data_IF_211913543315
#
_entry.id   IF_211913543315
#
_cell.length_a   1.000
_cell.length_b   1.000
_cell.length_c   1.000
_cell.angle_alpha   90.00
_cell.angle_beta   90.00
_cell.angle_gamma   90.00
#
_symmetry.space_group_name_H-M   'P 1'
#
loop_
_entity.id
_entity.type
_entity.pdbx_description
1 polymer ?
#
# COMPACT_ATOMS: atom_id res chain seq x y z
N UNK A 1 -29.16 -50.43 -0.24
CA UNK A 1 -28.64 -48.82 -0.50
C UNK A 1 -27.58 -49.02 -1.80
N UNK A 2 -27.68 -48.32 -3.04
CA UNK A 2 -26.85 -47.93 -4.00
C UNK A 2 -26.21 -46.90 -3.37
N UNK A 3 -24.57 -46.90 -3.85
CA UNK A 3 -23.82 -45.61 -3.30
C UNK A 3 -24.29 -44.08 -4.10
N UNK A 4 -24.58 -43.53 -3.71
CA UNK A 4 -24.97 -41.85 -4.24
C UNK A 4 -23.73 -41.36 -5.11
N UNK A 5 -23.35 -41.60 -6.47
CA UNK A 5 -22.56 -41.67 -7.13
C UNK A 5 -22.65 -39.69 -7.04
N UNK A 6 -21.73 -39.01 -6.17
CA UNK A 6 -21.71 -37.45 -6.18
C UNK A 6 -20.83 -37.32 -7.67
N UNK A 7 -21.59 -37.04 -8.75
CA UNK A 7 -21.62 -36.25 -10.15
C UNK A 7 -20.78 -35.55 -9.90
N UNK A 8 -19.55 -35.30 -9.12
CA UNK A 8 -18.57 -33.74 -9.81
C UNK A 8 -18.97 -33.50 -10.92
N UNK A 9 -19.87 -32.06 -11.37
CA UNK A 9 -19.63 -32.16 -12.59
C UNK A 9 -18.49 -31.57 -13.19
N UNK A 10 -17.95 -31.95 -14.09
CA UNK A 10 -16.32 -31.53 -14.85
C UNK A 10 -17.00 -29.92 -14.28
N UNK A 11 -15.83 -29.41 -14.39
CA UNK A 11 -15.41 -27.67 -13.84
C UNK A 11 -15.48 -26.74 -15.29
N UNK A 12 -16.84 -25.94 -15.33
CA UNK A 12 -16.88 -24.92 -16.84
C UNK A 12 -15.80 -24.57 -16.94
N UNK A 13 -15.18 -24.20 -18.49
CA UNK A 13 -14.03 -23.82 -18.78
C UNK A 13 -14.25 -21.91 -18.10
N UNK A 14 -15.35 -21.81 -17.67
CA UNK A 14 -15.49 -20.38 -16.42
C UNK A 14 -14.99 -20.31 -15.52
N UNK A 15 -15.30 -21.48 -14.74
CA UNK A 15 -14.75 -21.65 -13.59
C UNK A 15 -13.34 -21.51 -12.98
N UNK A 16 -12.82 -22.26 -14.13
CA UNK A 16 -11.05 -21.93 -14.51
C UNK A 16 -10.90 -20.59 -14.49
N UNK A 17 -11.71 -19.95 -15.53
CA UNK A 17 -11.67 -18.56 -15.88
C UNK A 17 -11.48 -17.95 -14.30
N UNK A 18 -12.79 -17.88 -13.63
CA UNK A 18 -13.09 -17.05 -12.70
C UNK A 18 -11.56 -17.93 -11.63
N UNK A 19 -11.57 -18.85 -11.12
CA UNK A 19 -10.15 -19.14 -10.20
C UNK A 19 -8.73 -18.43 -10.82
N UNK A 20 -8.85 -18.69 -12.26
CA UNK A 20 -7.45 -17.96 -12.75
C UNK A 20 -7.54 -16.05 -12.44
N UNK A 21 -8.80 -15.20 -12.63
CA UNK A 21 -8.68 -14.35 -12.52
C UNK A 21 -8.55 -13.98 -10.88
N UNK A 22 -9.28 -14.94 -9.90
CA UNK A 22 -9.26 -14.51 -8.67
C UNK A 22 -7.62 -15.17 -8.18
N UNK A 23 -7.15 -15.90 -8.74
CA UNK A 23 -5.59 -16.34 -7.88
C UNK A 23 -4.74 -15.07 -8.34
N UNK A 24 -4.83 -14.23 -9.48
CA UNK A 24 -3.98 -13.66 -10.47
C UNK A 24 -4.52 -11.79 -9.39
N UNK A 25 -5.68 -11.48 -9.08
CA UNK A 25 -6.06 -10.70 -7.87
C UNK A 25 -5.44 -10.57 -6.93
N UNK A 26 -5.37 -11.90 -6.60
CA UNK A 26 -4.95 -12.31 -5.00
C UNK A 26 -3.57 -11.83 -5.04
N UNK A 27 -2.45 -11.91 -6.49
CA UNK A 27 -1.03 -11.68 -6.40
C UNK A 27 -0.68 -10.00 -7.09
N UNK A 28 -1.70 -9.93 -7.80
CA UNK A 28 -1.69 -8.62 -8.10
C UNK A 28 -1.48 -7.35 -6.66
N UNK A 29 -2.76 -7.83 -5.74
CA UNK A 29 -2.57 -7.03 -4.51
C UNK A 29 -2.01 -7.09 -3.56
N UNK A 30 -1.33 -8.59 -3.40
CA UNK A 30 0.01 -8.83 -2.76
C UNK A 30 1.43 -8.31 -3.28
N UNK A 31 1.81 -8.27 -4.57
CA UNK A 31 2.50 -6.69 -4.50
C UNK A 31 2.81 -5.82 -4.87
N UNK A 32 1.32 -5.04 -4.41
CA UNK A 32 0.84 -3.55 -4.64
C UNK A 32 1.78 -3.12 -3.44
N UNK A 33 2.15 -3.71 -2.68
CA UNK A 33 2.41 -3.49 -1.27
C UNK A 33 3.91 -2.78 -1.24
N UNK A 34 4.89 -3.31 -1.94
CA UNK A 34 6.58 -3.84 -2.89
C UNK A 34 6.88 -2.03 -3.26
N UNK A 35 5.93 -1.67 -3.78
CA UNK A 35 6.58 -0.25 -4.87
C UNK A 35 6.35 0.52 -3.68
N UNK A 36 5.26 0.37 -2.86
CA UNK A 36 5.92 1.76 -1.56
C UNK A 36 7.27 1.22 -0.84
N UNK A 37 7.51 -0.04 -0.34
CA UNK A 37 8.33 -0.41 0.71
C UNK A 37 10.12 0.14 -0.47
N UNK A 38 9.93 -0.30 -1.76
CA UNK A 38 10.96 0.22 -2.46
C UNK A 38 11.24 1.78 -2.55
N UNK A 39 10.33 2.47 -2.61
CA UNK A 39 10.61 3.36 -2.93
C UNK A 39 11.14 4.50 -1.34
N UNK A 40 10.55 3.86 -0.86
CA UNK A 40 10.78 4.56 1.03
C UNK A 40 12.74 4.03 0.90
N UNK A 41 12.75 2.88 0.81
CA UNK A 41 14.16 2.22 0.68
C UNK A 41 15.27 3.07 -0.14
N UNK A 42 14.90 3.46 -1.38
CA UNK A 42 15.62 3.68 -2.40
C UNK A 42 15.97 5.48 -1.99
N UNK A 43 14.95 5.88 -1.19
CA UNK A 43 14.84 7.67 -1.05
C UNK A 43 15.38 8.06 0.56
N UNK A 44 15.93 6.68 1.39
CA UNK A 44 15.96 6.88 2.83
C UNK A 44 14.90 7.83 3.50
N UNK A 45 13.83 8.16 3.17
CA UNK A 45 13.12 8.95 3.30
C UNK A 45 11.49 8.85 3.30
N UNK A 46 10.50 8.81 4.23
CA UNK A 46 9.12 8.81 4.09
C UNK A 46 8.74 10.09 3.56
N UNK A 47 8.94 11.06 3.45
CA UNK A 47 8.15 12.29 3.55
C UNK A 47 7.41 12.50 2.14
N UNK A 48 6.28 12.58 2.22
CA UNK A 48 4.96 12.66 1.62
C UNK A 48 4.22 11.58 1.79
N UNK A 49 4.47 10.22 2.61
CA UNK A 49 3.59 9.12 2.92
C UNK A 49 2.91 9.65 4.46
N UNK A 50 1.68 9.34 4.26
CA UNK A 50 0.85 9.71 5.48
C UNK A 50 1.15 8.95 6.60
N UNK A 51 1.33 9.23 7.63
CA UNK A 51 2.08 8.37 8.90
C UNK A 51 0.42 7.89 9.43
N UNK A 52 -0.94 8.89 9.24
CA UNK A 52 -2.17 8.23 9.14
C UNK A 52 -2.76 6.96 8.40
N UNK A 53 -2.10 7.14 7.01
CA UNK A 53 -2.38 5.83 6.23
C UNK A 53 -1.59 4.64 6.51
N UNK A 54 -0.62 5.03 7.40
CA UNK A 54 0.00 3.57 7.55
C UNK A 54 -0.30 2.77 9.38
N UNK A 55 -0.91 4.09 9.90
CA UNK A 55 -1.35 3.69 11.27
C UNK A 55 -2.62 2.81 10.94
N UNK A 56 -3.36 3.51 10.10
CA UNK A 56 -4.59 2.57 9.45
C UNK A 56 -4.89 1.20 9.03
N UNK A 57 -3.45 1.13 7.69
CA UNK A 57 -3.30 0.13 7.41
C UNK A 57 -2.57 -0.88 8.42
N UNK A 58 -1.94 -0.52 9.57
CA UNK A 58 -1.22 -2.15 10.20
C UNK A 58 -2.64 -2.47 11.37
N UNK A 59 -3.70 -1.07 11.84
CA UNK A 59 -4.74 -1.52 12.37
C UNK A 59 -5.32 -2.50 11.76
N UNK A 60 -5.88 -2.35 10.28
CA UNK A 60 -6.86 -2.81 9.91
C UNK A 60 -6.50 -3.92 9.60
N UNK A 61 -4.67 -4.49 9.10
CA UNK A 61 -4.36 -5.85 8.37
C UNK A 61 -4.33 -6.38 9.81
N UNK A 62 -3.83 -6.25 11.15
CA UNK A 62 -3.80 -6.82 12.27
C UNK A 62 -5.35 -7.28 12.17
N UNK A 63 -6.55 -6.45 12.47
CA UNK A 63 -8.08 -7.09 12.87
C UNK A 63 -7.83 -7.74 11.58
N UNK A 64 -7.70 -7.73 10.46
CA UNK A 64 -8.19 -9.07 9.63
C UNK A 64 -7.26 -9.92 9.65
N UNK A 65 -6.06 -10.28 10.07
CA UNK A 65 -5.00 -11.34 10.26
C UNK A 65 -5.39 -12.03 11.65
N UNK A 66 -6.35 -11.84 12.42
CA UNK A 66 -6.45 -12.11 13.83
C UNK A 66 -7.59 -13.16 12.95
N UNK A 67 -8.75 -12.23 12.51
CA UNK A 67 -10.17 -12.68 12.03
C UNK A 67 -9.84 -14.57 11.21
N UNK A 68 -9.47 -14.09 10.36
CA UNK A 68 -9.05 -15.25 8.84
C UNK A 68 -7.91 -16.27 9.73
N UNK A 69 -7.09 -16.04 10.72
CA UNK A 69 -6.26 -16.92 11.56
C UNK A 69 -7.16 -17.63 12.32
N UNK A 70 -8.31 -16.64 12.89
CA UNK A 70 -8.92 -17.47 14.38
C UNK A 70 -10.22 -18.50 13.33
N UNK A 71 -10.51 -17.99 12.47
CA UNK A 71 -11.47 -18.46 11.61
C UNK A 71 -10.94 -19.84 10.52
N UNK A 72 -9.89 -19.63 10.20
CA UNK A 72 -8.72 -21.16 9.87
C UNK A 72 -8.46 -22.09 10.73
N UNK A 73 -8.22 -21.56 11.80
CA UNK A 73 -6.90 -22.43 12.80
C UNK A 73 -8.49 -22.79 14.26
N UNK A 74 -9.40 -22.42 14.33
CA UNK A 74 -10.18 -22.62 15.48
C UNK A 74 -11.21 -23.17 15.19
N UNK A 75 -11.48 -24.10 15.73
CA UNK A 75 -12.74 -24.97 15.70
C UNK A 75 -13.99 -24.42 16.30
N UNK A 76 -13.68 -23.70 17.23
CA UNK A 76 -14.79 -23.05 18.50
C UNK A 76 -15.68 -22.35 17.63
N UNK A 77 -15.06 -21.18 17.02
CA UNK A 77 -15.02 -20.52 16.24
C UNK A 77 -16.09 -20.99 15.03
N UNK A 78 -15.81 -21.64 14.35
CA UNK A 78 -16.34 -21.93 13.15
C UNK A 78 -17.67 -23.19 13.66
N UNK A 79 -17.44 -23.64 14.62
CA UNK A 79 -19.09 -24.07 15.33
C UNK A 79 -19.78 -22.93 15.55
N UNK A 80 -19.17 -22.23 16.29
CA UNK A 80 -20.20 -20.68 16.73
C UNK A 80 -21.32 -19.88 15.35
N UNK A 81 -20.15 -20.43 14.29
CA UNK A 81 -20.22 -19.61 13.12
C UNK A 81 -21.65 -20.19 12.37
N UNK A 82 -21.15 -21.34 12.26
CA UNK A 82 -22.30 -22.54 11.85
C UNK A 82 -23.63 -22.83 12.54
N UNK A 83 -23.50 -22.68 13.96
CA UNK A 83 -25.16 -22.82 14.67
C UNK A 83 -25.39 -21.73 14.36
N UNK A 84 -24.74 -20.14 14.62
CA UNK A 84 -25.30 -18.94 14.14
C UNK A 84 -26.12 -18.76 12.24
N UNK A 85 -25.14 -19.37 12.06
CA UNK A 85 -25.80 -19.71 10.24
C UNK A 85 -25.60 -20.80 9.46
N UNK A 86 -26.79 -21.17 10.03
CA UNK A 86 -27.38 -23.51 9.91
C UNK A 86 -26.85 -23.65 8.27
N UNK A 87 -27.29 -22.61 7.66
CA UNK A 87 -27.91 -22.40 5.83
C UNK A 87 -26.18 -22.42 5.16
N UNK A 88 -25.14 -21.45 5.84
CA UNK A 88 -24.28 -21.79 4.94
C UNK A 88 -23.49 -23.39 5.06
N UNK A 89 -23.04 -23.36 3.48
CA UNK A 89 -22.44 -24.85 3.35
C UNK A 89 -21.04 -24.60 3.56
N UNK A 90 -20.21 -23.81 3.42
CA UNK A 90 -18.74 -23.38 3.59
C UNK A 90 -18.20 -22.52 4.49
N UNK A 91 -16.88 -22.62 5.15
CA UNK A 91 -16.27 -21.79 5.76
C UNK A 91 -15.81 -20.89 5.10
N UNK A 92 -16.26 -19.65 5.28
CA UNK A 92 -16.41 -18.66 4.11
C UNK A 92 -14.41 -18.16 4.14
N UNK A 93 -13.78 -18.50 4.92
CA UNK A 93 -12.23 -18.09 4.78
C UNK A 93 -11.56 -19.26 3.99
N UNK A 94 -10.84 -19.17 3.39
CA UNK A 94 -9.99 -19.88 2.41
C UNK A 94 -8.12 -19.94 3.06
N UNK A 95 -7.36 -20.41 2.49
CA UNK A 95 -6.23 -20.22 2.92
C UNK A 95 -5.27 -18.97 2.78
N UNK A 96 -5.78 -18.77 1.45
CA UNK A 96 -5.46 -17.44 0.58
C UNK A 96 -5.60 -16.21 1.57
N UNK A 97 -6.98 -16.33 1.87
CA UNK A 97 -7.55 -14.87 2.90
C UNK A 97 -6.56 -14.76 3.92
N UNK A 98 -5.55 -16.18 4.36
CA UNK A 98 -4.78 -16.16 5.33
C UNK A 98 -3.35 -15.48 5.06
N UNK A 99 -3.17 -15.55 4.42
CA UNK A 99 -1.70 -15.88 3.47
C UNK A 99 -1.87 -13.89 3.38
N UNK A 100 -2.58 -13.15 2.19
CA UNK A 100 -3.01 -12.18 2.29
C UNK A 100 -2.97 -11.25 3.53
N UNK A 101 -3.91 -11.97 4.06
CA UNK A 101 -3.79 -10.82 5.42
C UNK A 101 -2.81 -10.68 6.33
N UNK A 102 -1.92 -11.45 6.32
CA UNK A 102 -0.91 -11.83 7.08
C UNK A 102 0.33 -10.91 6.45
N UNK A 103 -0.35 -11.40 5.18
CA UNK A 103 1.14 -10.50 4.34
C UNK A 103 1.16 -8.93 4.76
N UNK A 104 -0.10 -8.87 4.28
CA UNK A 104 -0.29 -6.96 4.43
C UNK A 104 -0.45 -6.78 6.03
N UNK A 105 -0.33 -7.01 6.68
CA UNK A 105 -0.06 -7.09 7.78
C UNK A 105 1.04 -6.84 8.29
N UNK A 106 2.35 -7.61 8.05
CA UNK A 106 3.84 -8.00 7.81
C UNK A 106 4.39 -6.86 7.44
N UNK A 107 4.28 -6.19 5.91
CA UNK A 107 4.61 -5.28 5.22
C UNK A 107 4.05 -3.97 5.66
N UNK A 108 2.76 -3.84 5.90
CA UNK A 108 2.45 -2.54 6.71
C UNK A 108 3.31 -1.95 7.79
N UNK A 109 3.37 -2.87 8.49
CA UNK A 109 4.09 -2.97 10.02
C UNK A 109 5.58 -2.82 9.49
N UNK A 110 6.48 -3.34 8.40
CA UNK A 110 7.35 -2.63 7.94
C UNK A 110 7.65 -1.45 7.00
N UNK A 111 6.58 -0.85 6.60
CA UNK A 111 6.64 0.36 6.08
C UNK A 111 6.49 1.09 7.06
N UNK A 112 5.14 0.40 7.95
CA UNK A 112 6.04 1.73 9.53
C UNK A 112 6.87 1.78 10.23
N UNK A 113 7.52 0.51 10.38
CA UNK A 113 8.78 0.36 10.82
C UNK A 113 10.18 1.69 9.99
N UNK A 114 9.45 1.43 8.80
CA UNK A 114 10.75 2.50 7.77
C UNK A 114 11.02 3.62 8.16
N UNK A 115 9.22 4.64 9.13
CA UNK A 115 8.76 5.94 9.67
C UNK A 115 9.96 5.98 10.70
N UNK A 116 10.31 5.04 11.59
CA UNK A 116 11.34 5.23 12.65
C UNK A 116 12.91 4.78 11.89
N UNK A 117 13.49 4.76 11.21
CA UNK A 117 14.37 4.81 10.54
C UNK A 117 15.13 5.82 9.83
N UNK A 118 13.96 6.00 8.76
CA UNK A 118 13.94 6.80 7.39
C UNK A 118 13.74 8.34 7.85
N UNK A 119 14.44 9.61 7.26
CA UNK A 119 14.11 10.72 7.16
C UNK A 119 12.62 10.84 6.92
N UNK A 120 11.81 11.80 7.76
CA UNK A 120 10.78 12.39 8.18
C UNK A 120 10.67 13.62 8.47
N UNK A 121 9.47 14.44 8.19
CA UNK A 121 9.33 15.97 8.27
C UNK A 121 8.70 15.55 9.82
N UNK A 122 9.34 17.18 10.63
CA UNK A 122 9.37 16.91 12.40
C UNK A 122 7.68 16.71 12.70
N UNK A 123 6.95 17.19 11.98
CA UNK A 123 5.34 17.90 11.86
C UNK A 123 4.76 16.72 11.27
N UNK A 124 5.41 16.08 11.02
CA UNK A 124 4.58 13.99 10.06
C UNK A 124 4.68 13.03 11.48
N UNK A 125 3.52 12.97 12.18
CA UNK A 125 2.65 12.77 13.47
C UNK A 125 1.14 12.16 13.14
N UNK A 126 0.98 11.43 13.81
CA UNK A 126 -0.41 10.96 13.49
C UNK A 126 -1.65 11.87 13.90
N UNK A 127 -2.24 12.24 13.24
CA UNK A 127 -3.43 13.17 13.44
C UNK A 127 -3.98 12.65 15.03
N UNK A 128 -4.49 13.67 15.79
CA UNK A 128 -5.83 13.49 17.23
C UNK A 128 -6.62 12.31 16.29
N UNK A 129 -7.51 12.68 15.50
CA UNK A 129 -8.42 11.85 14.89
C UNK A 129 -8.14 10.48 14.48
N UNK A 130 -6.97 10.16 13.86
CA UNK A 130 -5.88 8.64 14.11
C UNK A 130 -6.02 8.10 14.73
N UNK A 131 -5.39 8.74 16.04
CA UNK A 131 -5.23 8.61 17.21
C UNK A 131 -6.38 7.90 18.20
N UNK A 132 -7.20 8.78 17.57
CA UNK A 132 -8.73 8.34 18.75
C UNK A 132 -9.64 7.51 17.97
N UNK A 133 -9.36 7.07 16.53
CA UNK A 133 -10.04 5.72 16.06
C UNK A 133 -8.80 4.81 16.49
N UNK A 134 -8.17 4.36 16.69
CA UNK A 134 -7.09 3.52 16.86
C UNK A 134 -7.19 3.45 18.54
N UNK A 135 -7.54 4.21 19.59
CA UNK A 135 -7.32 3.74 20.88
C UNK A 135 -9.35 3.44 20.77
N UNK A 136 -10.13 4.05 20.15
CA UNK A 136 -11.47 3.59 20.27
C UNK A 136 -11.91 2.05 20.24
N UNK A 137 -11.20 1.74 18.82
CA UNK A 137 -10.84 -0.14 18.37
C UNK A 137 -10.02 -0.78 19.50
N UNK A 138 -8.89 -0.52 20.24
CA UNK A 138 -8.72 -1.08 21.29
C UNK A 138 -9.16 -1.30 22.40
N UNK A 139 -9.81 0.24 22.75
CA UNK A 139 -10.97 0.26 23.90
C UNK A 139 -12.16 -0.92 23.66
N UNK A 140 -12.75 -0.75 22.65
CA UNK A 140 -13.99 -1.98 22.00
C UNK A 140 -13.31 -3.44 21.83
N UNK A 141 -11.96 -3.18 21.72
CA UNK A 141 -11.61 -4.72 21.60
C UNK A 141 -11.43 -5.22 23.35
N UNK A 142 -11.04 -4.31 24.32
CA UNK A 142 -11.10 -4.87 25.68
C UNK A 142 -12.82 -4.77 25.98
N UNK A 143 -13.69 -3.89 26.20
CA UNK A 143 -14.65 -4.05 26.09
C UNK A 143 -15.41 -5.62 25.47
N UNK A 144 -15.31 -5.86 24.48
CA UNK A 144 -16.25 -6.73 23.96
C UNK A 144 -15.26 -8.57 24.22
N UNK A 145 -13.90 -8.56 24.72
CA UNK A 145 -13.13 -9.61 25.69
C UNK A 145 -13.95 -9.37 26.89
N UNK A 146 -13.74 -8.01 27.57
CA UNK A 146 -14.80 -8.15 29.10
C UNK A 146 -16.09 -8.99 29.31
N UNK A 147 -16.71 -8.35 28.07
CA UNK A 147 -18.54 -9.38 27.60
C UNK A 147 -18.38 -10.82 27.82
N UNK A 148 -17.31 -11.48 26.93
CA UNK A 148 -16.78 -12.78 26.97
C UNK A 148 -16.60 -13.19 27.96
N UNK A 149 -15.77 -12.38 28.90
CA UNK A 149 -15.54 -13.28 30.17
C UNK A 149 -16.60 -13.56 31.04
N UNK A 150 -17.73 -12.73 31.09
CA UNK A 150 -18.88 -12.25 31.88
C UNK A 150 -19.79 -13.14 31.50
N UNK A 151 -19.84 -14.01 30.12
CA UNK A 151 -20.46 -14.83 29.59
C UNK A 151 -21.12 -13.50 28.89
N UNK A 152 -21.34 -12.39 28.51
CA UNK A 152 -22.26 -11.67 27.74
C UNK A 152 -22.24 -11.62 26.13
N UNK A 153 -21.06 -12.76 25.95
CA UNK A 153 -21.01 -12.97 24.32
C UNK A 153 -19.77 -13.88 23.72
N UNK A 154 -19.65 -14.08 22.69
CA UNK A 154 -19.07 -15.72 22.45
C UNK A 154 -17.84 -14.84 21.38
N UNK A 155 -16.67 -15.99 21.00
CA UNK A 155 -15.61 -14.96 20.61
C UNK A 155 -15.95 -15.35 19.29
N UNK A 156 -17.22 -15.67 18.24
CA UNK A 156 -17.62 -14.95 16.76
C UNK A 156 -18.19 -13.44 17.12
N UNK A 157 -18.49 -13.08 18.21
CA UNK A 157 -19.07 -11.71 18.08
C UNK A 157 -17.27 -10.66 17.75
N UNK A 158 -16.56 -11.17 19.03
CA UNK A 158 -15.33 -10.64 18.57
C UNK A 158 -14.72 -10.51 17.57
N UNK A 159 -14.97 -11.59 16.27
CA UNK A 159 -14.22 -11.64 15.23
C UNK A 159 -14.88 -10.94 14.13
N UNK A 160 -16.43 -10.81 14.34
CA UNK A 160 -16.97 -9.46 13.63
C UNK A 160 -16.98 -8.27 14.01
N UNK A 161 -16.55 -7.78 15.27
CA UNK A 161 -16.20 -6.62 15.58
C UNK A 161 -14.79 -6.29 15.13
N UNK A 162 -13.79 -6.82 15.30
CA UNK A 162 -12.91 -7.09 14.43
C UNK A 162 -12.49 -6.86 12.87
N UNK A 163 -13.54 -7.63 11.89
CA UNK A 163 -14.18 -7.76 10.57
C UNK A 163 -14.43 -6.07 10.37
N UNK A 164 -15.54 -5.64 11.03
CA UNK A 164 -16.06 -4.36 11.15
C UNK A 164 -15.11 -3.25 10.90
N UNK A 165 -14.10 -3.44 12.09
CA UNK A 165 -12.76 -1.98 12.06
C UNK A 165 -11.90 -2.38 10.60
N UNK A 166 -11.68 -3.38 10.09
CA UNK A 166 -10.95 -3.98 9.13
C UNK A 166 -11.86 -2.91 7.96
N UNK A 167 -13.06 -3.44 7.78
CA UNK A 167 -14.46 -2.39 6.54
C UNK A 167 -13.79 -1.17 7.06
N UNK A 168 -14.23 -0.50 8.33
CA UNK A 168 -14.51 1.21 8.27
C UNK A 168 -13.18 1.56 7.77
N UNK A 169 -11.91 0.94 8.40
CA UNK A 169 -10.35 1.38 7.86
C UNK A 169 -10.20 1.47 6.37
N UNK A 170 -10.99 0.60 5.75
CA UNK A 170 -10.70 0.13 4.38
C UNK A 170 -11.62 1.41 3.72
N UNK A 171 -12.29 2.31 4.31
CA UNK A 171 -13.09 2.97 3.47
C UNK A 171 -12.33 4.23 4.12
N UNK A 172 -11.75 4.70 5.54
CA UNK A 172 -11.39 5.96 5.55
C UNK A 172 -9.84 5.99 5.12
N UNK A 173 -8.58 4.54 5.01
CA UNK A 173 -7.73 4.93 5.44
C UNK A 173 -6.76 5.81 4.33
N UNK A 174 -7.82 5.93 3.06
CA UNK A 174 -6.88 6.60 1.80
C UNK A 174 -6.73 8.03 2.27
N UNK A 175 -7.99 8.33 2.71
CA UNK A 175 -8.26 10.22 2.56
C UNK A 175 -7.24 10.87 3.65
N UNK A 176 -6.23 10.80 4.37
CA UNK A 176 -5.28 11.25 4.58
C UNK A 176 -4.39 11.65 4.04
N UNK A 177 -3.80 10.47 2.74
CA UNK A 177 -2.94 10.44 1.92
C UNK A 177 -3.52 11.24 0.94
N UNK A 178 -5.05 11.61 0.35
CA UNK A 178 -5.44 12.45 -0.52
C UNK A 178 -5.37 13.81 0.04
N UNK A 179 -5.56 14.16 1.48
CA UNK A 179 -5.25 15.57 2.06
C UNK A 179 -4.02 15.77 1.92
N UNK A 180 -3.28 15.26 2.60
CA UNK A 180 -1.57 15.31 2.23
C UNK A 180 -1.59 15.29 0.96
N UNK A 181 -1.35 14.57 -0.05
CA UNK A 181 -1.51 15.48 -1.40
C UNK A 181 -1.80 16.60 -2.17
N UNK A 182 -3.15 16.79 -1.31
CA UNK A 182 -3.45 18.27 -1.74
C UNK A 182 -2.92 19.14 -0.65
N UNK A 183 -2.84 19.16 0.43
CA UNK A 183 -1.88 19.98 0.99
C UNK A 183 -0.67 20.42 0.52
N UNK A 184 0.27 19.44 0.49
CA UNK A 184 1.28 19.77 -0.39
C UNK A 184 1.64 19.88 -1.87
N UNK A 185 0.40 19.88 -2.65
CA UNK A 185 -0.02 19.81 -3.65
C UNK A 185 1.32 19.05 -4.57
N UNK A 186 1.46 18.21 -4.12
CA UNK A 186 2.16 17.25 -4.44
C UNK A 186 2.07 15.38 -4.28
N UNK A 187 2.09 14.68 -4.97
CA UNK A 187 2.89 12.94 -4.80
C UNK A 187 4.11 12.65 -4.30
N UNK A 188 4.71 13.44 -4.35
CA UNK A 188 6.00 12.72 -4.10
C UNK A 188 6.39 12.70 -2.98
N UNK A 189 6.61 10.62 -2.74
CA UNK A 189 6.41 10.47 -1.60
C UNK A 189 5.79 9.44 -1.41
N UNK A 190 4.90 9.17 -2.36
CA UNK A 190 3.64 8.38 -2.53
C UNK A 190 4.03 7.76 -3.98
N UNK A 191 3.96 6.15 -4.34
CA UNK A 191 4.05 5.28 -5.03
C UNK A 191 3.25 4.89 -6.01
N UNK A 192 3.20 5.83 -7.03
CA UNK A 192 2.31 5.40 -8.08
C UNK A 192 1.98 4.22 -8.85
N UNK A 193 3.30 3.53 -8.76
CA UNK A 193 3.38 2.35 -8.69
C UNK A 193 2.40 1.16 -7.47
N UNK A 194 2.48 1.14 -6.72
CA UNK A 194 1.63 0.77 -5.74
C UNK A 194 -0.17 1.24 -6.08
N UNK A 195 -0.54 2.45 -6.33
CA UNK A 195 -1.29 2.47 -6.85
C UNK A 195 -2.65 1.66 -8.08
N UNK A 196 -1.42 1.70 -9.46
CA UNK A 196 -1.54 0.95 -10.40
C UNK A 196 -1.67 -0.26 -10.50
N UNK A 197 -1.16 -0.70 -9.33
CA UNK A 197 -1.36 -2.52 -9.02
C UNK A 197 -2.56 -2.67 -8.12
N UNK A 198 -3.03 -1.75 -7.30
CA UNK A 198 -4.35 -1.86 -6.14
C UNK A 198 -5.41 -1.52 -7.49
N UNK A 199 -5.42 -0.79 -8.10
CA UNK A 199 -6.44 -0.37 -8.79
C UNK A 199 -6.58 -1.43 -10.17
N UNK A 200 -5.37 -2.06 -10.59
CA UNK A 200 -5.25 -3.29 -11.24
C UNK A 200 -6.25 -4.73 -10.69
N UNK A 201 -5.73 -4.76 -9.28
CA UNK A 201 -6.09 -5.62 -8.33
C UNK A 201 -7.96 -5.48 -8.00
N UNK A 202 -8.14 -4.32 -7.90
CA UNK A 202 -9.83 -3.83 -7.42
C UNK A 202 -10.58 -3.71 -8.74
N UNK A 203 -10.09 -3.90 -9.94
CA UNK A 203 -10.61 -4.06 -11.55
C UNK A 203 -10.98 -5.56 -11.78
N UNK A 204 -9.66 -6.24 -11.54
CA UNK A 204 -9.91 -7.76 -11.70
C UNK A 204 -10.89 -8.49 -10.88
N UNK A 205 -11.09 -7.73 -9.01
CA UNK A 205 -11.75 -8.21 -8.10
C UNK A 205 -13.49 -8.24 -8.84
N UNK A 206 -13.86 -6.92 -9.22
CA UNK A 206 -15.28 -6.56 -10.04
C UNK A 206 -15.37 -7.40 -11.32
N UNK A 207 -14.37 -7.43 -11.85
CA UNK A 207 -14.71 -8.43 -12.98
C UNK A 207 -14.85 -9.76 -12.73
N UNK A 208 -14.31 -10.37 -11.69
CA UNK A 208 -14.52 -11.80 -11.23
C UNK A 208 -16.10 -12.22 -11.00
N UNK A 209 -16.43 -10.58 -9.75
CA UNK A 209 -17.66 -10.89 -9.38
C UNK A 209 -18.74 -10.88 -10.29
N UNK A 210 -18.56 -10.58 -11.44
CA UNK A 210 -19.24 -9.87 -12.49
C UNK A 210 -19.59 -11.27 -13.13
N UNK A 211 -18.35 -11.71 -13.48
CA UNK A 211 -18.46 -13.54 -14.40
C UNK A 211 -19.19 -14.34 -13.34
N UNK A 212 -18.78 -14.20 -12.24
CA UNK A 212 -19.05 -15.35 -10.82
C UNK A 212 -20.88 -15.79 -11.50
N UNK A 213 -21.49 -14.14 -10.92
CA UNK A 213 -22.92 -13.89 -11.33
C UNK A 213 -23.56 -14.23 -12.95
N UNK A 214 -22.50 -14.12 -13.72
CA UNK A 214 -22.84 -14.37 -15.18
C UNK A 214 -22.99 -15.75 -15.42
N UNK A 215 -21.75 -16.46 -14.20
CA UNK A 215 -21.47 -17.98 -14.39
C UNK A 215 -23.24 -18.95 -13.86
N UNK A 216 -23.64 -18.27 -12.57
CA UNK A 216 -24.62 -18.81 -11.83
C UNK A 216 -25.91 -18.23 -12.63
N UNK A 217 -25.92 -17.48 -13.12
CA UNK A 217 -27.14 -16.97 -14.15
C UNK A 217 -28.12 -16.31 -13.21
N UNK A 218 -27.72 -16.26 -11.87
CA UNK A 218 -27.91 -15.10 -10.63
C UNK A 218 -27.54 -13.93 -10.10
N UNK A 219 -27.99 -12.51 -10.64
CA UNK A 219 -27.02 -11.63 -10.46
C UNK A 219 -27.27 -11.18 -8.40
N UNK A 220 -28.35 -11.88 -7.62
CA UNK A 220 -28.46 -11.66 -6.46
C UNK A 220 -27.92 -12.21 -5.64
N UNK A 221 -26.20 -12.97 -6.19
CA UNK A 221 -25.20 -12.98 -5.76
C UNK A 221 -24.17 -11.95 -5.81
N UNK A 222 -25.13 -11.00 -6.51
CA UNK A 222 -23.92 -9.34 -6.39
C UNK A 222 -24.38 -8.90 -5.28
N UNK A 223 -25.76 -8.98 -4.87
CA UNK A 223 -26.66 -8.15 -4.28
C UNK A 223 -25.87 -8.83 -2.45
N UNK A 224 -25.83 -10.20 -2.54
CA UNK A 224 -24.98 -10.79 -1.25
C UNK A 224 -23.81 -10.40 -1.05
N UNK A 225 -22.67 -9.88 -2.01
CA UNK A 225 -21.46 -9.94 -1.91
C UNK A 225 -21.28 -8.50 -1.63
N UNK A 226 -22.54 -7.49 -1.40
CA UNK A 226 -21.99 -6.25 -1.30
C UNK A 226 -20.88 -5.73 -0.44
N UNK A 227 -20.21 -6.70 0.42
CA UNK A 227 -18.75 -5.95 0.66
C UNK A 227 -17.87 -6.17 -0.65
N UNK A 228 -17.45 -7.07 -0.89
CA UNK A 228 -16.83 -7.51 -2.37
C UNK A 228 -16.85 -6.25 -3.27
N UNK A 229 -17.84 -6.04 -3.81
CA UNK A 229 -18.82 -4.75 -4.59
C UNK A 229 -18.23 -3.49 -3.54
N UNK A 230 -18.31 -3.37 -2.85
CA UNK A 230 -18.06 -1.94 -2.17
C UNK A 230 -16.94 -1.96 -2.15
N UNK A 231 -15.79 -2.56 -1.68
CA UNK A 231 -14.01 -2.72 -1.43
C UNK A 231 -13.49 -2.38 -2.73
N UNK A 232 -14.48 -2.75 -4.16
CA UNK A 232 -13.53 -2.84 -5.15
C UNK A 232 -13.95 -1.51 -5.79
N UNK A 233 -15.06 -1.35 -5.50
CA UNK A 233 -15.67 0.72 -5.94
C UNK A 233 -14.34 1.49 -5.33
N UNK A 234 -14.13 1.58 -3.66
CA UNK A 234 -13.91 1.97 -2.94
C UNK A 234 -12.23 2.49 -3.42
N UNK A 235 -11.77 1.33 -3.99
CA UNK A 235 -10.02 1.03 -4.70
C UNK A 235 -10.17 1.80 -5.64
N UNK A 236 -10.93 1.66 -6.66
CA UNK A 236 -11.29 2.21 -7.76
C UNK A 236 -11.37 3.90 -7.57
N UNK A 237 -12.45 4.11 -6.90
CA UNK A 237 -12.15 5.50 -6.62
C UNK A 237 -11.54 6.34 -6.09
N UNK A 238 -10.56 6.01 -5.10
CA UNK A 238 -9.45 6.37 -4.35
C UNK A 238 -8.26 6.35 -5.22
N UNK A 239 -7.86 5.49 -6.33
CA UNK A 239 -7.01 5.11 -6.85
C UNK A 239 -6.81 5.93 -7.99
N UNK A 240 -8.35 6.19 -8.53
CA UNK A 240 -8.60 7.29 -9.31
C UNK A 240 -8.21 8.52 -9.15
N UNK A 241 -8.35 9.36 -7.75
CA UNK A 241 -8.30 10.33 -7.47
C UNK A 241 -6.59 10.27 -7.19
N UNK A 242 -6.03 9.11 -7.01
CA UNK A 242 -4.67 9.38 -6.82
C UNK A 242 -3.93 9.98 -8.12
N UNK A 243 -4.29 8.94 -9.47
CA UNK A 243 -3.54 9.39 -10.32
C UNK A 243 -4.16 10.78 -10.89
N UNK A 244 -5.17 11.17 -10.93
CA UNK A 244 -6.00 13.00 -11.13
C UNK A 244 -4.91 13.65 -10.29
N UNK A 245 -4.51 13.21 -8.97
CA UNK A 245 -3.49 14.28 -8.54
C UNK A 245 -2.36 14.45 -8.85
N UNK A 246 -2.16 12.68 -9.51
CA UNK A 246 -0.52 12.53 -9.93
C UNK A 246 -0.32 13.46 -11.43
N UNK A 247 -1.39 13.26 -12.71
CA UNK A 247 -1.01 13.08 -13.29
C UNK A 247 -1.93 14.48 -14.40
N UNK A 248 -2.31 14.81 -13.06
CA UNK A 248 -3.42 16.58 -13.71
C UNK A 248 -2.95 17.25 -12.67
N UNK A 249 -3.39 16.98 -11.41
CA UNK A 249 -3.59 18.40 -11.00
C UNK A 249 -2.02 19.00 -10.35
N UNK A 250 -0.61 17.90 -10.27
CA UNK A 250 0.29 18.06 -9.56
C UNK A 250 1.54 17.62 -10.82
N UNK A 251 1.37 17.58 -12.40
CA UNK A 251 2.23 17.08 -13.10
C UNK A 251 3.15 18.71 -13.62
N UNK A 252 2.76 19.85 -13.43
CA UNK A 252 3.39 20.91 -13.46
C UNK A 252 4.45 21.00 -12.64
N UNK A 253 4.06 21.27 -11.37
CA UNK A 253 4.96 20.81 -10.33
C UNK A 253 6.13 20.26 -10.59
N UNK A 254 6.03 18.95 -10.88
CA UNK A 254 6.60 17.84 -10.84
C UNK A 254 7.63 18.36 -12.10
N UNK A 255 7.00 18.51 -13.12
CA UNK A 255 8.09 18.96 -14.39
C UNK A 255 8.85 20.31 -14.13
N UNK A 256 8.40 21.28 -13.38
CA UNK A 256 9.28 22.22 -12.69
C UNK A 256 10.33 21.71 -11.68
N UNK A 257 10.51 21.23 -11.11
CA UNK A 257 11.32 20.25 -10.22
C UNK A 257 12.49 19.63 -11.04
N UNK A 258 11.60 18.80 -12.31
CA UNK A 258 12.88 18.29 -12.97
C UNK A 258 13.62 18.65 -13.88
N UNK A 259 12.95 19.68 -14.07
CA UNK A 259 13.83 20.71 -14.95
C UNK A 259 15.33 21.30 -14.25
N UNK A 260 14.60 21.89 -12.68
CA UNK A 260 15.64 22.54 -12.04
C UNK A 260 16.82 21.62 -11.43
N UNK A 261 16.85 20.26 -11.79
CA UNK A 261 17.50 19.32 -10.81
C UNK A 261 18.27 19.02 -12.48
N UNK A 262 17.83 18.96 -13.25
CA UNK A 262 19.06 19.03 -14.66
C UNK A 262 19.22 20.41 -14.70
N UNK A 263 18.95 21.13 -14.62
CA UNK A 263 19.55 22.39 -14.49
C UNK A 263 21.23 22.06 -13.59
N UNK A 264 20.49 22.31 -12.44
CA UNK A 264 21.65 22.23 -11.37
C UNK A 264 23.11 20.78 -11.02
N UNK A 265 22.08 19.23 -11.93
CA UNK A 265 23.00 18.34 -12.44
C UNK A 265 24.34 18.99 -13.22
N UNK A 266 23.50 19.88 -14.93
CA UNK A 266 24.34 20.72 -15.52
C UNK A 266 25.37 21.33 -15.14
N UNK A 267 25.12 22.17 -13.70
CA UNK A 267 25.89 23.63 -13.59
C UNK A 267 26.92 22.62 -12.45
N UNK A 268 26.59 21.62 -11.75
CA UNK A 268 27.94 20.69 -11.02
C UNK A 268 28.73 20.20 -12.16
N UNK A 269 28.33 19.73 -13.23
CA UNK A 269 29.24 18.79 -14.03
C UNK A 269 29.91 19.88 -15.09
N UNK A 270 29.77 21.02 -14.81
CA UNK A 270 30.36 22.11 -15.55
C UNK A 270 31.40 22.80 -14.79
N UNK A 271 31.23 22.81 -13.15
CA UNK A 271 32.55 23.02 -11.95
C UNK A 271 31.80 24.52 -11.94
N UNK A 272 30.55 24.91 -11.60
CA UNK A 272 29.81 26.12 -11.56
C UNK A 272 29.45 25.86 -10.36
N UNK A 273 28.92 25.03 -10.18
CA UNK A 273 28.30 25.00 -8.77
C UNK A 273 28.92 23.81 -7.69
N UNK A 274 29.16 23.90 -6.48
CA UNK A 274 30.35 23.10 -5.54
C UNK A 274 29.20 22.16 -4.92
N UNK A 275 29.90 20.99 -5.49
CA UNK A 275 29.02 19.69 -4.77
C UNK A 275 29.18 19.81 -3.54
N UNK A 276 28.07 19.99 -2.91
CA UNK A 276 27.81 20.32 -1.18
C UNK A 276 27.52 18.65 -1.07
N UNK A 277 28.25 17.96 0.20
CA UNK A 277 28.32 16.84 -0.23
C UNK A 277 26.40 16.51 1.38
N UNK A 278 25.72 17.21 0.72
CA UNK A 278 24.07 17.53 1.61
C UNK A 278 23.40 17.07 0.44
N UNK A 279 23.50 15.43 0.48
CA UNK A 279 22.72 14.62 -0.09
C UNK A 279 21.39 14.57 0.05
N UNK A 280 20.57 15.95 -0.95
CA UNK A 280 19.20 15.84 -1.14
C UNK A 280 18.64 15.81 -2.73
N UNK A 281 19.41 15.71 -3.53
CA UNK A 281 19.11 15.86 -5.13
C UNK A 281 19.85 14.68 -5.74
N UNK A 282 20.20 13.16 -5.11
CA UNK A 282 20.69 12.08 -5.55
C UNK A 282 19.85 10.96 -5.12
N UNK A 283 18.16 11.14 -5.46
CA UNK A 283 18.20 10.26 -5.68
C UNK A 283 16.78 9.89 -7.34
N UNK A 284 17.23 10.30 -8.11
CA UNK A 284 16.61 10.09 -9.48
C UNK A 284 17.93 10.08 -10.23
N UNK A 285 18.28 8.80 -10.93
CA UNK A 285 18.97 8.23 -11.89
C UNK A 285 20.36 7.89 -11.20
N UNK A 286 20.19 6.59 -10.52
CA UNK A 286 21.43 5.63 -10.80
C UNK A 286 21.51 5.05 -11.75
N UNK A 287 20.87 5.06 -13.18
CA UNK A 287 21.41 4.40 -14.06
C UNK A 287 21.88 4.97 -15.26
N UNK A 288 22.23 6.30 -14.47
CA UNK A 288 23.56 7.06 -15.10
C UNK A 288 24.53 7.25 -14.60
N UNK A 289 25.06 6.86 -13.07
CA UNK A 289 26.00 6.99 -12.16
C UNK A 289 27.35 6.32 -12.69
N UNK A 290 26.90 4.81 -13.65
CA UNK A 290 28.06 3.96 -13.86
C UNK A 290 28.78 4.54 -14.94
N UNK A 291 27.86 5.16 -15.94
CA UNK A 291 28.10 5.99 -16.83
C UNK A 291 29.07 7.15 -16.93
N UNK A 292 29.04 7.82 -15.39
CA UNK A 292 29.43 8.76 -15.04
C UNK A 292 30.91 8.54 -14.02
N UNK A 293 31.07 7.34 -13.62
CA UNK A 293 32.22 6.87 -12.92
C UNK A 293 33.42 6.25 -14.32
N UNK A 294 32.60 6.06 -15.05
CA UNK A 294 33.65 5.65 -16.69
C UNK A 294 34.11 6.24 -16.93
N UNK A 295 33.22 7.76 -16.73
CA UNK A 295 33.97 9.19 -17.94
C UNK A 295 34.91 9.75 -16.75
N UNK A 296 34.92 9.78 -15.53
CA UNK A 296 35.75 10.23 -14.31
C UNK A 296 37.02 9.38 -14.43
N UNK A 297 37.05 8.47 -14.75
CA UNK A 297 37.71 7.43 -14.82
C UNK A 297 39.01 7.73 -16.04
N UNK A 298 38.24 8.25 -17.14
CA UNK A 298 38.91 8.57 -18.44
C UNK A 298 39.48 9.72 -18.55
N UNK A 299 39.70 10.81 -17.98
CA UNK A 299 40.87 12.00 -18.35
C UNK A 299 41.68 11.64 -18.07
N UNK A 300 42.57 12.26 -19.71
CA UNK A 300 44.38 11.79 -19.42
C UNK A 300 45.02 13.11 -18.11
N UNK A 301 45.52 12.65 -17.88
CA UNK A 301 46.73 13.45 -16.75
C UNK A 301 47.45 14.58 -17.68
N UNK A 302 47.39 15.53 -17.23
CA UNK A 302 48.29 16.74 -18.05
C UNK A 302 47.65 17.68 -18.78
N UNK A 303 47.24 19.06 -18.26
CA UNK A 303 47.88 20.36 -18.70
C UNK A 303 47.35 21.28 -18.32
N UNK A 304 48.56 22.78 -18.23
CA UNK A 304 48.37 23.95 -17.73
C UNK A 304 48.37 24.28 -16.18
N UNK A 305 49.47 24.10 -15.46
CA UNK A 305 50.33 25.33 -15.03
C UNK A 305 50.97 26.04 -16.02
N UNK A 306 50.07 27.07 -16.10
CA UNK A 306 51.75 28.87 -16.51
C UNK A 306 50.61 29.98 -16.41
N UNK A 307 50.26 30.21 -15.82
CA UNK A 307 49.93 31.57 -15.66
C UNK A 307 50.56 33.05 -14.71
N UNK A 308 51.38 33.37 -15.23
CA UNK A 308 52.68 34.02 -14.16
C UNK A 308 51.75 35.29 -13.45
N UNK A 309 52.43 35.49 -12.14
CA UNK A 309 52.44 36.61 -11.75
C UNK A 309 53.84 37.25 -11.66
N UNK A 310 53.60 38.26 -11.78
CA UNK A 310 55.52 39.29 -11.44
C UNK A 310 54.86 40.58 -11.94
N UNK A 311 54.30 41.54 -11.67
CA UNK A 311 54.26 42.86 -11.33
C UNK A 311 53.56 43.62 -9.93
N UNK A 312 53.91 44.18 -8.89
CA UNK A 312 54.92 45.67 -9.39
C UNK A 312 55.13 45.93 -7.24
N UNK A 313 56.22 45.55 -6.76
CA UNK A 313 56.29 46.60 -5.23
C UNK A 313 57.40 47.52 -5.28
N UNK A 314 57.49 48.68 -4.74
CA UNK A 314 58.17 49.77 -4.85
C UNK A 314 57.82 50.65 -3.19
N UNK A 315 59.02 50.53 -2.37
CA UNK A 315 58.93 51.37 -1.14
C UNK A 315 59.41 52.33 -1.23
N UNK A 316 58.59 53.52 -0.13
CA UNK A 316 59.35 54.56 0.25
C UNK A 316 59.77 54.17 1.87
#
# INVERSE_FOLDING_TARGET
>A
MAPTQIDVAPLSKWDIISDIIGWSYFFVWSISFYPQVYLNWRRKSVRGLSIDFLFYNVLGFFCYSIYNLAFYCNQEIRDQYQQRHPNSENNLVRMNDVVFSVHGFLISLFILLQTCVYKKHESQQISSFAASFVWLAVMGSVLVISTIHYGGAIWLDFMYYLSSIKLIVSFIKYLPQVWLNYKRQSTQGWSIAYIFWDLSGGLLSILQLLLDAYIDGDWSGIEGDNVKLGLGVIVVVYDAIFLFQHYILYFHNRSSVGNITEERRRLILEGRVPIDIDEEVISEQEDSQSEVSSILSRKPKNANQHYGSMFQSTPV
#
